data_IF_612868032591
#
_entry.id   IF_612868032591
#
_cell.length_a   1.000
_cell.length_b   1.000
_cell.length_c   1.000
_cell.angle_alpha   90.00
_cell.angle_beta   90.00
_cell.angle_gamma   90.00
#
_symmetry.space_group_name_H-M   'P 1'
#
loop_
_entity.id
_entity.type
_entity.pdbx_description
1 polymer ?
#
# COMPACT_ATOMS: atom_id res chain seq x y z
N UNK A 1 -29.73 -16.55 -22.65
CA UNK A 1 -27.83 -16.26 -22.82
C UNK A 1 -27.44 -15.65 -21.60
N UNK A 2 -27.49 -15.88 -20.49
CA UNK A 2 -27.01 -15.00 -19.51
C UNK A 2 -25.54 -14.22 -19.28
N UNK A 3 -25.21 -13.32 -19.06
CA UNK A 3 -24.21 -13.06 -19.06
C UNK A 3 -23.43 -13.51 -17.32
N UNK A 4 -22.60 -14.00 -16.62
CA UNK A 4 -22.28 -14.80 -15.70
C UNK A 4 -21.48 -13.16 -15.17
N UNK A 5 -21.95 -12.59 -13.99
CA UNK A 5 -21.51 -11.83 -13.48
C UNK A 5 -20.37 -11.39 -13.06
N UNK A 6 -19.47 -10.43 -13.32
CA UNK A 6 -18.41 -9.91 -12.49
C UNK A 6 -18.26 -10.07 -10.92
N UNK A 7 -18.19 -11.38 -10.60
CA UNK A 7 -17.66 -11.51 -8.99
C UNK A 7 -16.39 -10.95 -8.53
N UNK A 8 -16.42 -10.20 -7.65
CA UNK A 8 -15.34 -9.75 -6.83
C UNK A 8 -13.97 -10.45 -6.62
N UNK A 9 -14.65 -11.86 -7.19
CA UNK A 9 -13.62 -13.27 -7.22
C UNK A 9 -12.89 -13.09 -8.55
N UNK A 10 -13.71 -12.88 -9.37
CA UNK A 10 -13.43 -12.52 -11.23
C UNK A 10 -12.44 -11.48 -11.39
N UNK A 11 -12.92 -10.13 -10.96
CA UNK A 11 -12.04 -9.47 -11.28
C UNK A 11 -11.04 -9.10 -10.48
N UNK A 12 -10.78 -9.87 -8.97
CA UNK A 12 -9.37 -10.70 -8.46
C UNK A 12 -8.32 -11.09 -8.89
N UNK A 13 -9.27 -11.96 -10.03
CA UNK A 13 -8.68 -13.32 -10.88
C UNK A 13 -8.13 -13.19 -12.12
N UNK A 14 -8.80 -11.90 -12.33
CA UNK A 14 -8.68 -11.82 -14.55
C UNK A 14 -8.06 -10.18 -14.05
N UNK A 15 -8.21 -9.54 -13.57
CA UNK A 15 -7.20 -8.03 -13.71
C UNK A 15 -5.79 -8.10 -13.26
N UNK A 16 -4.83 -7.92 -13.98
CA UNK A 16 -3.04 -8.10 -13.84
C UNK A 16 -3.12 -6.33 -12.60
N UNK A 17 -2.49 -7.05 -11.73
CA UNK A 17 -1.56 -5.87 -11.05
C UNK A 17 -1.42 -4.89 -10.97
N UNK A 18 -1.28 -4.58 -12.11
CA UNK A 18 -0.24 -3.61 -12.75
C UNK A 18 -0.48 -2.33 -13.42
N UNK A 19 -1.98 -2.26 -13.67
CA UNK A 19 -2.30 -0.83 -14.28
C UNK A 19 -3.45 -0.13 -13.68
N UNK A 20 -2.92 1.08 -13.03
CA UNK A 20 -3.77 2.15 -12.66
C UNK A 20 -3.73 3.13 -13.62
N UNK A 21 -5.03 3.11 -14.46
CA UNK A 21 -5.04 4.42 -15.73
C UNK A 21 -4.68 6.02 -15.15
N UNK A 22 -3.45 6.74 -15.83
CA UNK A 22 -2.78 7.69 -14.95
C UNK A 22 -4.60 8.75 -15.28
N UNK A 23 -4.77 9.81 -14.06
CA UNK A 23 -5.64 10.84 -14.65
C UNK A 23 -6.38 10.93 -13.40
N UNK A 24 -6.82 9.99 -12.30
CA UNK A 24 -7.34 10.45 -11.20
C UNK A 24 -7.16 11.44 -9.97
N UNK A 25 -7.21 12.82 -9.78
CA UNK A 25 -6.55 13.25 -8.59
C UNK A 25 -7.22 12.41 -7.62
N UNK A 26 -6.25 12.13 -6.53
CA UNK A 26 -7.15 11.98 -5.36
C UNK A 26 -7.62 12.67 -4.64
N UNK A 27 -9.39 11.71 -4.11
CA UNK A 27 -10.20 13.15 -3.33
C UNK A 27 -9.47 13.47 -2.19
N UNK A 28 -9.50 14.45 -2.07
CA UNK A 28 -9.25 15.52 -0.83
C UNK A 28 -10.70 14.48 0.37
N UNK A 29 -10.11 14.36 1.28
CA UNK A 29 -10.93 13.86 2.49
C UNK A 29 -12.43 13.28 2.35
N UNK A 30 -12.81 11.78 2.66
CA UNK A 30 -13.57 10.91 2.78
C UNK A 30 -13.62 10.20 3.69
N UNK A 31 -14.69 10.12 4.40
CA UNK A 31 -14.91 9.08 5.72
C UNK A 31 -15.26 7.37 5.95
N UNK A 32 -16.48 7.27 6.89
CA UNK A 32 -16.20 5.50 7.92
C UNK A 32 -16.26 4.64 6.77
N UNK A 33 -16.18 3.46 6.88
CA UNK A 33 -16.61 2.21 6.05
C UNK A 33 -17.62 2.38 4.91
N UNK A 34 -18.65 2.93 5.04
CA UNK A 34 -19.79 3.72 3.93
C UNK A 34 -19.20 4.03 3.11
N UNK A 35 -18.35 5.25 2.56
CA UNK A 35 -17.74 5.20 1.09
C UNK A 35 -17.09 4.12 0.34
N UNK A 36 -16.39 3.77 0.90
CA UNK A 36 -15.85 2.53 -0.02
C UNK A 36 -16.75 1.53 -0.32
N UNK A 37 -17.91 1.05 0.05
CA UNK A 37 -18.85 0.54 -0.98
C UNK A 37 -19.64 1.47 -1.86
N UNK A 38 -19.68 2.50 -1.72
CA UNK A 38 -20.48 3.45 -2.40
C UNK A 38 -19.73 3.53 -3.71
N UNK A 39 -18.33 3.92 -3.34
CA UNK A 39 -17.12 3.68 -4.17
C UNK A 39 -17.21 2.59 -5.21
N UNK A 40 -17.33 1.51 -4.50
CA UNK A 40 -17.53 0.20 -5.14
C UNK A 40 -18.74 -0.24 -6.21
N UNK A 41 -20.01 0.25 -5.35
CA UNK A 41 -21.05 0.33 -6.22
C UNK A 41 -21.18 1.02 -7.54
N UNK A 42 -20.45 2.46 -7.18
CA UNK A 42 -20.32 2.92 -8.51
C UNK A 42 -19.63 2.70 -9.49
N UNK A 43 -18.66 1.64 -9.20
CA UNK A 43 -18.03 0.80 -10.61
C UNK A 43 -18.28 -0.28 -10.62
N UNK A 44 -19.73 -0.39 -10.39
CA UNK A 44 -20.08 -1.43 -10.89
C UNK A 44 -20.09 -3.09 -9.76
N UNK A 45 -19.52 -2.96 -8.82
CA UNK A 45 -19.64 -3.77 -7.95
C UNK A 45 -20.41 -3.98 -6.84
N UNK A 46 -20.44 -5.33 -6.29
CA UNK A 46 -21.36 -5.91 -5.50
C UNK A 46 -21.14 -5.14 -3.80
N UNK A 47 -21.76 -4.68 -3.80
CA UNK A 47 -21.62 -4.34 -2.11
C UNK A 47 -21.88 -5.29 -0.65
N UNK A 48 -22.35 -5.93 -1.05
CA UNK A 48 -22.24 -7.31 -0.27
C UNK A 48 -21.16 -8.38 0.17
N UNK A 49 -20.42 -8.77 -1.41
CA UNK A 49 -19.72 -9.12 -1.81
C UNK A 49 -17.99 -8.11 -0.98
N UNK A 50 -17.93 -6.71 -0.85
CA UNK A 50 -17.21 -6.08 -0.61
C UNK A 50 -17.46 -5.43 0.56
N UNK A 51 -18.64 -6.02 1.71
CA UNK A 51 -18.58 -5.67 3.10
C UNK A 51 -17.68 -6.16 3.84
N UNK A 52 -17.19 -7.28 3.72
CA UNK A 52 -15.96 -8.67 4.71
C UNK A 52 -14.63 -8.04 4.49
N UNK A 53 -14.45 -7.60 3.20
CA UNK A 53 -13.38 -7.26 2.92
C UNK A 53 -13.01 -5.33 3.36
N UNK A 54 -14.25 -5.03 3.60
CA UNK A 54 -14.51 -3.13 3.94
C UNK A 54 -14.00 -3.36 5.49
N UNK A 55 -14.60 -4.21 6.25
CA UNK A 55 -14.75 -4.21 7.47
C UNK A 55 -13.38 -4.65 7.69
N UNK A 56 -12.37 -5.84 7.33
CA UNK A 56 -11.67 -6.47 7.62
C UNK A 56 -10.51 -5.34 7.33
N UNK A 57 -10.04 -4.42 6.52
CA UNK A 57 -9.26 -3.28 6.08
C UNK A 57 -9.42 -2.28 7.65
N UNK A 58 -10.99 -1.80 7.75
CA UNK A 58 -11.10 -1.17 8.69
C UNK A 58 -10.80 -1.82 10.26
N UNK A 59 -10.61 -3.14 10.68
CA UNK A 59 -9.98 -3.62 11.50
C UNK A 59 -8.83 -3.63 11.69
N UNK A 60 -7.95 -4.15 10.29
CA UNK A 60 -6.56 -3.57 10.17
C UNK A 60 -6.16 -2.18 10.75
N UNK A 61 -6.72 -1.36 10.17
CA UNK A 61 -6.40 0.31 10.71
C UNK A 61 -6.48 0.57 12.20
N UNK A 62 -7.22 -0.28 12.92
CA UNK A 62 -7.92 0.06 13.73
C UNK A 62 -6.54 -1.02 14.96
N UNK A 63 -6.41 -1.87 14.48
CA UNK A 63 -5.25 -2.93 15.42
C UNK A 63 -3.83 -2.45 14.93
N UNK A 64 -3.79 -1.71 14.21
CA UNK A 64 -2.29 -0.79 13.89
C UNK A 64 -2.28 0.34 14.69
N UNK A 65 -3.01 0.92 14.54
CA UNK A 65 -3.15 2.40 15.30
C UNK A 65 -3.10 2.12 16.75
N UNK A 66 -3.98 0.87 17.12
CA UNK A 66 -3.80 0.69 18.79
C UNK A 66 -2.66 -0.17 19.22
N UNK A 67 -1.54 -0.15 18.34
CA UNK A 67 -0.77 -1.08 18.41
C UNK A 67 0.93 -0.02 17.84
N UNK A 68 0.51 1.13 17.42
CA UNK A 68 1.70 1.56 16.99
C UNK A 68 1.56 3.20 17.98
N UNK A 69 0.11 3.75 17.86
CA UNK A 69 -0.04 4.94 18.43
C UNK A 69 -0.81 5.98 17.66
N UNK A 70 -2.02 6.66 18.50
CA UNK A 70 -2.92 7.54 17.88
C UNK A 70 -2.28 8.37 17.11
N UNK A 71 -0.87 8.81 18.10
CA UNK A 71 -0.61 10.04 17.88
C UNK A 71 -0.07 10.09 16.18
N UNK A 72 0.43 8.94 16.30
CA UNK A 72 1.46 8.51 14.68
C UNK A 72 0.41 7.97 13.57
N UNK A 73 -0.48 6.93 13.40
CA UNK A 73 -1.46 6.95 12.68
C UNK A 73 -2.73 7.46 13.21
N UNK A 74 -3.14 8.51 13.02
CA UNK A 74 -4.03 9.94 13.05
C UNK A 74 -5.64 8.98 12.98
N UNK A 75 -6.43 9.53 13.56
CA UNK A 75 -7.92 9.05 13.21
C UNK A 75 -8.06 9.29 11.27
N UNK A 76 -8.08 10.36 10.72
CA UNK A 76 -7.83 10.68 9.83
C UNK A 76 -6.99 9.80 8.70
N UNK A 77 -5.92 9.04 9.04
CA UNK A 77 -5.07 8.05 8.28
C UNK A 77 -5.86 7.20 8.38
N UNK A 78 -5.99 6.56 6.88
CA UNK A 78 -6.91 5.30 6.38
C UNK A 78 -5.87 4.68 5.21
N UNK A 79 -6.48 3.23 5.03
CA UNK A 79 -5.59 2.43 4.16
C UNK A 79 -6.17 3.03 2.43
N UNK A 80 -5.76 3.63 2.19
CA UNK A 80 -6.53 4.06 0.04
C UNK A 80 -6.35 3.20 -1.09
N UNK A 81 -4.67 2.09 -1.09
CA UNK A 81 -4.38 1.33 -1.73
C UNK A 81 -3.81 0.45 -1.18
N UNK A 82 -3.00 -0.34 -1.71
CA UNK A 82 -2.66 -1.98 -0.90
C UNK A 82 -1.03 -2.02 -2.23
N UNK A 83 -1.36 -0.54 -2.41
CA UNK A 83 0.61 -1.03 -3.72
C UNK A 83 1.74 -1.01 -2.60
N UNK A 84 1.75 -0.75 -1.44
CA UNK A 84 2.85 -0.48 -0.70
C UNK A 84 3.56 -1.84 -0.36
N UNK A 85 2.52 -3.10 -0.37
CA UNK A 85 2.58 -4.47 -0.60
C UNK A 85 3.32 -5.04 -1.66
N UNK A 86 2.67 -4.69 -2.56
CA UNK A 86 3.54 -4.94 -3.91
C UNK A 86 4.32 -4.92 -4.71
N UNK A 87 4.78 -3.02 -3.79
CA UNK A 87 6.32 -2.95 -4.03
C UNK A 87 7.29 -3.50 -3.08
N UNK A 88 7.15 -3.52 -2.26
CA UNK A 88 7.78 -4.02 -1.13
C UNK A 88 8.23 -5.74 -1.93
N UNK A 89 7.35 -6.27 -1.99
CA UNK A 89 7.32 -7.58 -3.07
C UNK A 89 8.34 -7.32 -4.30
N UNK A 90 8.06 -6.27 -4.86
CA UNK A 90 9.11 -6.08 -6.08
C UNK A 90 10.79 -5.81 -5.53
N UNK A 91 10.70 -4.82 -4.63
CA UNK A 91 12.13 -4.40 -4.07
C UNK A 91 12.50 -6.41 -3.80
N UNK A 92 12.27 -6.74 -2.94
CA UNK A 92 12.68 -7.98 -2.25
C UNK A 92 12.91 -8.67 -3.52
N UNK A 93 12.41 -8.88 -4.83
CA UNK A 93 12.57 -10.13 -5.66
C UNK A 93 13.69 -9.11 -6.78
N UNK A 94 14.26 -7.99 -6.85
CA UNK A 94 15.28 -7.24 -6.86
C UNK A 94 16.41 -7.67 -6.00
N UNK A 95 16.47 -7.39 -4.94
CA UNK A 95 17.58 -7.78 -3.83
C UNK A 95 17.71 -9.49 -4.31
N UNK A 96 16.66 -10.21 -4.12
CA UNK A 96 16.84 -12.05 -4.00
C UNK A 96 17.60 -12.24 -5.62
N UNK A 97 17.10 -11.51 -6.68
CA UNK A 97 17.87 -11.14 -7.89
C UNK A 97 19.82 -11.11 -7.93
N UNK A 98 19.96 -10.34 -7.30
CA UNK A 98 21.37 -10.07 -6.59
C UNK A 98 21.94 -10.99 -6.02
N UNK A 99 21.23 -11.83 -5.15
CA UNK A 99 21.79 -13.18 -4.08
C UNK A 99 21.97 -14.26 -5.06
N UNK A 100 21.09 -14.66 -6.04
CA UNK A 100 20.87 -15.57 -7.03
C UNK A 100 21.89 -15.54 -8.30
N UNK A 101 23.27 -13.93 -8.26
CA UNK A 101 23.59 -14.38 -9.14
C UNK A 101 22.71 -13.48 -10.72
N UNK A 102 21.28 -13.54 -10.61
CA UNK A 102 20.47 -13.06 -12.04
C UNK A 102 20.50 -11.76 -12.41
N UNK A 103 21.15 -10.59 -11.19
CA UNK A 103 21.63 -9.27 -11.64
C UNK A 103 22.55 -8.75 -10.51
N UNK A 104 23.31 -7.81 -11.03
CA UNK A 104 24.51 -7.08 -10.01
C UNK A 104 23.45 -5.72 -9.05
N UNK A 105 24.68 -5.55 -8.69
CA UNK A 105 23.68 -4.65 -7.13
C UNK A 105 23.58 -2.98 -7.87
N UNK A 106 24.14 -2.75 -9.13
CA UNK A 106 24.13 -1.61 -9.71
C UNK A 106 22.14 -1.54 -10.56
N UNK A 107 22.04 -3.03 -11.35
CA UNK A 107 20.95 -3.07 -11.74
C UNK A 107 19.68 -3.28 -10.72
N UNK A 108 19.70 -3.82 -9.40
CA UNK A 108 19.23 -3.59 -8.19
C UNK A 108 18.51 -2.73 -8.00
N UNK A 109 19.66 -1.59 -7.78
CA UNK A 109 19.63 -0.11 -7.69
C UNK A 109 18.97 0.70 -8.40
N UNK A 110 18.84 0.36 -9.28
CA UNK A 110 18.31 0.82 -10.28
C UNK A 110 16.62 0.69 -10.46
N UNK A 111 16.39 -0.39 -10.70
CA UNK A 111 15.24 -1.37 -10.28
C UNK A 111 14.45 -0.68 -8.87
N UNK A 112 15.26 -0.84 -7.71
CA UNK A 112 14.14 -0.20 -6.27
C UNK A 112 14.05 1.48 -6.80
N UNK A 113 15.25 2.03 -7.35
CA UNK A 113 15.03 3.48 -7.46
C UNK A 113 13.62 4.25 -8.43
N UNK A 114 13.87 3.11 -9.92
CA UNK A 114 12.56 3.88 -10.35
C UNK A 114 11.64 2.98 -9.97
N UNK A 115 11.03 1.82 -8.86
CA UNK A 115 9.89 1.80 -8.01
C UNK A 115 9.75 2.62 -7.32
N UNK A 116 10.46 3.17 -6.53
CA UNK A 116 10.41 3.96 -5.52
C UNK A 116 10.06 5.29 -6.12
N UNK A 117 10.68 6.09 -7.14
CA UNK A 117 9.95 7.16 -7.80
C UNK A 117 8.65 6.95 -8.25
N UNK A 118 8.44 6.35 -9.11
CA UNK A 118 6.94 5.66 -9.82
C UNK A 118 5.76 6.09 -8.47
N UNK A 119 6.24 5.12 -7.25
CA UNK A 119 4.66 5.10 -6.78
C UNK A 119 4.49 5.37 -5.48
N UNK A 120 5.95 6.33 -5.28
CA UNK A 120 6.03 7.71 -4.01
C UNK A 120 4.58 8.34 -4.33
N UNK A 121 4.22 8.85 -5.37
CA UNK A 121 2.82 9.81 -5.80
C UNK A 121 1.58 9.32 -4.93
N UNK A 122 1.80 7.86 -5.25
CA UNK A 122 0.49 6.88 -4.35
C UNK A 122 0.27 7.63 -2.75
N UNK A 123 1.60 7.81 -2.11
CA UNK A 123 1.20 7.72 -0.96
C UNK A 123 1.35 9.50 -0.35
N UNK A 124 0.85 9.80 0.82
CA UNK A 124 1.28 11.19 1.44
C UNK A 124 2.23 11.30 2.51
N UNK A 125 2.45 10.23 3.55
CA UNK A 125 3.19 10.21 4.24
C UNK A 125 3.79 8.81 4.41
N UNK A 126 5.12 8.54 5.40
CA UNK A 126 5.98 7.56 5.55
C UNK A 126 4.66 6.26 6.41
N UNK A 127 3.94 6.80 6.94
CA UNK A 127 2.74 6.52 7.61
C UNK A 127 1.81 5.98 7.13
N UNK A 128 1.24 6.72 6.09
CA UNK A 128 0.62 5.91 5.07
C UNK A 128 1.12 4.94 4.17
N UNK A 129 2.46 4.85 3.46
CA UNK A 129 2.82 4.10 2.89
C UNK A 129 2.87 2.44 4.06
N UNK A 130 3.70 2.89 5.35
CA UNK A 130 3.52 1.32 6.28
C UNK A 130 2.01 0.97 6.63
N UNK A 131 0.97 1.72 6.63
CA UNK A 131 0.09 1.47 6.92
C UNK A 131 -0.43 0.71 6.06
N UNK A 132 -0.82 0.81 4.46
CA UNK A 132 -0.60 0.24 3.15
C UNK A 132 -0.07 -0.83 3.12
N UNK A 133 0.68 -1.37 3.68
CA UNK A 133 1.99 -2.16 3.44
C UNK A 133 1.66 -3.23 5.05
N UNK A 134 1.13 -2.90 5.44
CA UNK A 134 0.57 -3.85 6.43
C UNK A 134 -0.72 -4.26 6.20
N UNK A 135 -1.55 -3.45 5.60
CA UNK A 135 -2.87 -4.06 5.37
C UNK A 135 -3.03 -4.86 3.94
N UNK A 136 -1.92 -4.41 3.14
CA UNK A 136 -1.17 -5.55 1.95
C UNK A 136 -1.31 -6.92 2.24
N UNK A 137 0.10 -7.25 3.12
CA UNK A 137 0.15 -8.35 3.82
C UNK A 137 -0.75 -8.98 4.33
N UNK A 138 -1.58 -8.46 4.91
CA UNK A 138 -2.74 -9.45 5.80
C UNK A 138 -3.42 -9.89 5.09
N UNK A 139 -3.91 -8.90 4.07
CA UNK A 139 -4.84 -9.30 2.60
C UNK A 139 -4.54 -10.48 1.77
N UNK A 140 -3.32 -10.43 1.73
CA UNK A 140 -2.20 -11.46 0.65
C UNK A 140 -2.11 -12.81 0.85
N UNK A 141 -1.91 -13.07 3.02
CA UNK A 141 -2.17 -14.15 3.76
C UNK A 141 -3.21 -14.77 3.82
N UNK A 142 -4.44 -14.21 3.66
CA UNK A 142 -5.73 -14.11 4.24
C UNK A 142 -6.17 -14.82 3.09
N UNK A 143 -5.72 -14.55 1.72
CA UNK A 143 -6.86 -14.85 0.31
C UNK A 143 -7.74 -13.79 0.55
N UNK A 144 -7.47 -13.05 0.90
CA UNK A 144 -9.13 -11.79 0.85
C UNK A 144 -10.17 -11.65 2.34
N UNK A 145 -9.69 -13.61 2.56
CA UNK A 145 -11.03 -13.39 3.92
C UNK A 145 -10.12 -12.96 5.32
N UNK A 146 -10.83 -11.98 5.47
CA UNK A 146 -10.32 -11.04 6.56
C UNK A 146 -11.42 -11.98 7.73
N UNK A 147 -10.85 -12.19 8.59
CA UNK A 147 -11.60 -12.60 10.32
C UNK A 147 -10.70 -11.38 11.51
N UNK A 148 -11.68 -11.74 12.28
CA UNK A 148 -10.37 -10.95 13.34
C UNK A 148 -9.49 -11.61 13.69
N UNK A 149 -8.80 -12.75 13.56
CA UNK A 149 -7.89 -13.58 13.64
C UNK A 149 -6.37 -13.18 12.52
N UNK A 150 -7.14 -13.09 11.38
CA UNK A 150 -6.49 -12.35 10.45
C UNK A 150 -5.04 -11.48 10.86
N UNK A 151 -5.33 -10.49 11.61
CA UNK A 151 -4.34 -9.54 11.85
C UNK A 151 -3.20 -10.14 12.80
N UNK A 152 -3.86 -11.14 13.87
CA UNK A 152 -2.60 -11.80 14.98
C UNK A 152 -1.89 -12.62 14.06
N UNK A 153 -2.39 -13.20 13.00
CA UNK A 153 -1.68 -14.33 12.21
C UNK A 153 -0.52 -13.30 10.88
N UNK A 154 -0.79 -12.64 10.94
CA UNK A 154 -0.25 -11.91 9.53
C UNK A 154 0.36 -10.73 9.34
N UNK A 155 -0.11 -9.65 10.80
CA UNK A 155 0.02 -8.50 10.80
C UNK A 155 1.29 -8.27 12.03
N UNK A 156 1.81 -9.11 11.79
CA UNK A 156 3.76 -9.14 13.00
C UNK A 156 4.08 -8.16 12.45
N UNK A 157 4.56 -7.66 11.20
CA UNK A 157 5.34 -6.62 10.84
C UNK A 157 5.19 -5.26 11.67
N UNK A 158 3.81 -4.76 11.87
CA UNK A 158 3.57 -3.66 12.79
C UNK A 158 4.32 -3.22 14.02
N UNK A 159 5.19 -4.10 14.06
CA UNK A 159 6.63 -3.88 15.39
C UNK A 159 7.59 -3.29 14.58
N UNK A 160 7.94 -3.81 13.33
CA UNK A 160 9.02 -3.16 12.85
C UNK A 160 8.58 -1.84 12.07
N UNK A 161 6.83 -1.75 11.81
CA UNK A 161 6.58 -0.26 11.39
C UNK A 161 6.52 0.61 12.43
N UNK A 162 6.68 0.68 13.76
CA UNK A 162 6.52 0.89 14.83
C UNK A 162 8.07 1.80 15.05
N UNK A 163 8.88 0.75 14.68
CA UNK A 163 10.07 0.87 14.96
C UNK A 163 10.79 2.38 14.04
N UNK A 164 10.05 2.14 12.79
CA UNK A 164 10.35 2.36 11.47
C UNK A 164 9.73 4.11 11.83
N UNK A 165 8.84 4.41 12.14
CA UNK A 165 8.46 5.83 12.28
C UNK A 165 8.62 6.63 13.67
N UNK A 166 9.50 5.48 14.72
CA UNK A 166 9.67 5.99 15.97
C UNK A 166 10.69 7.37 16.07
N UNK A 167 11.15 8.34 16.27
CA UNK A 167 11.82 9.31 16.69
C UNK A 167 12.84 8.51 17.93
N UNK A 168 11.90 8.23 18.95
CA UNK A 168 12.53 7.73 20.03
C UNK A 168 13.72 6.28 19.62
N UNK A 169 13.69 6.05 18.56
CA UNK A 169 14.36 4.66 18.14
C UNK A 169 14.96 5.05 17.15
N UNK A 170 15.42 6.17 16.90
CA UNK A 170 16.38 6.55 15.27
C UNK A 170 15.56 5.87 14.23
N UNK A 171 14.57 5.61 14.45
CA UNK A 171 13.78 5.48 13.12
C UNK A 171 13.52 6.40 12.02
N UNK A 172 14.34 5.53 10.76
CA UNK A 172 14.58 5.86 9.58
C UNK A 172 13.48 6.91 8.87
N UNK A 173 12.22 6.42 9.10
CA UNK A 173 10.91 7.12 8.42
C UNK A 173 10.65 8.43 9.45
N UNK A 174 11.16 8.27 10.97
CA UNK A 174 10.94 9.53 11.75
C UNK A 174 12.01 10.61 11.42
N UNK A 175 12.87 10.35 10.75
CA UNK A 175 14.30 11.39 10.34
C UNK A 175 14.65 11.26 8.73
N UNK A 176 13.67 10.41 8.09
CA UNK A 176 13.74 10.71 6.66
C UNK A 176 12.71 11.90 5.90
N UNK A 177 12.57 12.95 5.58
CA UNK A 177 11.54 13.78 5.22
C UNK A 177 10.31 13.18 4.17
N UNK A 178 8.84 13.57 4.15
CA UNK A 178 8.28 12.99 3.15
C UNK A 178 8.01 14.26 2.61
N UNK A 179 8.18 13.68 0.78
CA UNK A 179 8.85 12.60 -0.06
C UNK A 179 10.23 12.63 0.38
N UNK A 180 10.89 11.69 0.27
CA UNK A 180 12.87 12.06 0.57
C UNK A 180 13.20 12.68 -0.37
N UNK A 181 14.55 13.36 0.15
CA UNK A 181 15.18 14.30 -0.83
C UNK A 181 15.84 13.40 -2.29
N UNK A 182 15.75 11.95 -2.36
CA UNK A 182 16.31 11.36 -3.36
C UNK A 182 14.84 11.67 -4.12
N UNK A 183 13.82 11.84 -4.30
CA UNK A 183 13.23 11.51 -5.03
C UNK A 183 12.88 13.20 -5.53
N UNK A 184 13.08 14.22 -4.79
CA UNK A 184 12.99 15.93 -5.10
C UNK A 184 14.19 15.92 -6.10
N UNK A 185 15.11 15.46 -5.94
CA UNK A 185 16.70 15.51 -6.71
C UNK A 185 16.12 14.89 -8.03
N UNK A 186 15.59 13.32 -8.20
CA UNK A 186 15.10 12.58 -9.48
C UNK A 186 14.29 13.66 -10.62
N UNK A 187 13.23 13.94 -9.59
CA UNK A 187 12.05 15.00 -10.46
C UNK A 187 13.01 16.60 -11.28
N UNK A 188 13.62 16.64 -10.58
CA UNK A 188 14.53 18.15 -11.02
C UNK A 188 15.25 17.28 -12.48
N UNK A 189 15.71 16.52 -12.03
CA UNK A 189 16.71 15.93 -13.02
C UNK A 189 16.31 15.49 -14.63
N UNK A 190 14.89 14.90 -14.46
CA UNK A 190 13.70 14.59 -15.21
C UNK A 190 13.17 15.22 -16.04
N UNK A 191 12.95 16.62 -14.95
CA UNK A 191 12.58 17.92 -15.63
C UNK A 191 13.26 18.64 -16.86
N UNK A 192 14.52 18.91 -16.17
CA UNK A 192 15.21 19.23 -17.44
C UNK A 192 15.93 18.41 -18.24
N UNK A 193 15.76 17.30 -18.74
CA UNK A 193 15.76 16.54 -20.15
C UNK A 193 14.93 16.58 -20.98
N UNK A 194 13.71 17.18 -20.12
CA UNK A 194 12.44 17.10 -21.33
C UNK A 194 12.24 18.64 -22.25
N UNK A 195 13.26 19.07 -21.62
CA UNK A 195 12.97 20.93 -22.49
C UNK A 195 14.29 21.40 -22.89
#
# INVERSE_FOLDING_TARGET
MSDPGLTLRSVMSTTGWFARPRGLRPPSCSPPPTPRLAAIAAEGGDERDARPFSRGIAHIEQEVRKRVGKEVVTPDLYVRTLDAYALGQAVAMATWGVALGYADVAEARRIIHRISVDTRPSFVSWTDFGLSYIAGRVMHWSDGNLDEESFEKYGDVWADFAAAVTAKRHGPWATLPWPANIDQLSRRRHQYRIS
#
